data_IF_573017556411
#
_entry.id   IF_573017556411
#
_cell.length_a   1.000
_cell.length_b   1.000
_cell.length_c   1.000
_cell.angle_alpha   90.00
_cell.angle_beta   90.00
_cell.angle_gamma   90.00
#
_symmetry.space_group_name_H-M   'P 1'
#
loop_
_entity.id
_entity.type
_entity.pdbx_description
1 polymer ?
#
# COMPACT_ATOMS: atom_id res chain seq x y z
N UNK A 1 19.90 -9.66 28.75
CA UNK A 1 20.94 -8.27 28.31
C UNK A 1 20.51 -8.66 26.15
N UNK A 2 19.91 -9.68 25.64
CA UNK A 2 19.55 -9.65 24.43
C UNK A 2 18.50 -10.24 24.24
N UNK A 3 17.24 -9.66 24.73
CA UNK A 3 15.77 -9.22 24.37
C UNK A 3 15.45 -7.58 24.20
N UNK A 4 16.33 -6.80 24.47
CA UNK A 4 15.97 -5.54 24.04
C UNK A 4 16.86 -5.10 22.58
N UNK A 5 17.80 -5.61 21.87
CA UNK A 5 17.94 -5.62 20.87
C UNK A 5 17.11 -5.88 19.36
N UNK A 6 16.29 -6.69 20.27
CA UNK A 6 14.93 -7.23 19.41
C UNK A 6 13.44 -6.42 19.32
N UNK A 7 13.45 -5.39 20.04
CA UNK A 7 12.48 -4.43 19.78
C UNK A 7 12.24 -3.33 18.97
N UNK A 8 11.82 -3.36 17.92
CA UNK A 8 11.59 -2.69 16.66
C UNK A 8 11.57 -0.79 16.97
N UNK A 9 12.35 -0.37 16.96
CA UNK A 9 12.90 1.07 17.34
C UNK A 9 11.68 2.11 16.46
N UNK A 10 11.21 2.55 16.90
CA UNK A 10 9.99 3.62 16.46
C UNK A 10 10.79 5.03 15.43
N UNK A 11 10.76 5.22 14.13
CA UNK A 11 11.46 5.78 13.49
C UNK A 11 11.48 7.28 13.87
N UNK A 12 11.83 8.19 13.75
CA UNK A 12 11.84 9.42 14.28
C UNK A 12 11.67 10.32 13.61
N UNK A 13 10.44 11.36 14.45
CA UNK A 13 9.73 12.63 13.82
C UNK A 13 10.42 13.18 13.08
N UNK A 14 9.72 13.50 11.88
CA UNK A 14 10.15 14.64 11.32
C UNK A 14 9.42 15.97 10.82
N UNK A 15 9.72 16.89 11.08
CA UNK A 15 8.74 18.41 10.90
C UNK A 15 9.69 19.16 9.90
N UNK A 16 9.05 19.18 8.80
CA UNK A 16 9.43 19.58 7.23
C UNK A 16 10.31 18.94 6.68
N UNK A 17 10.60 17.67 6.98
CA UNK A 17 11.02 16.76 5.95
C UNK A 17 12.73 16.69 6.55
N UNK A 18 13.10 17.14 7.89
CA UNK A 18 14.30 16.91 8.63
C UNK A 18 14.30 16.06 9.69
N UNK A 19 15.04 15.20 10.53
CA UNK A 19 15.08 14.56 11.43
C UNK A 19 15.27 15.53 12.48
N UNK A 20 14.29 15.54 13.66
CA UNK A 20 14.59 16.03 14.74
C UNK A 20 15.35 15.24 15.26
N UNK A 21 16.77 16.25 15.68
CA UNK A 21 17.63 15.89 16.33
C UNK A 21 18.00 16.80 17.67
N UNK A 22 17.15 17.79 18.04
CA UNK A 22 17.33 18.75 18.86
C UNK A 22 16.63 17.88 20.53
N UNK A 23 17.53 17.38 21.54
CA UNK A 23 17.27 16.92 22.31
C UNK A 23 16.15 17.30 23.45
N UNK A 24 15.99 18.84 23.30
CA UNK A 24 14.50 19.48 23.87
C UNK A 24 13.57 19.18 23.49
N UNK A 25 13.26 18.80 21.89
CA UNK A 25 12.52 18.69 21.36
C UNK A 25 11.56 17.92 21.42
N UNK A 26 12.79 17.00 21.52
CA UNK A 26 12.34 15.27 21.96
C UNK A 26 11.52 15.03 23.27
N UNK A 27 11.95 16.10 24.43
CA UNK A 27 11.39 15.89 25.59
C UNK A 27 10.10 16.56 25.84
N UNK A 28 9.55 16.82 24.88
CA UNK A 28 8.08 18.00 24.70
C UNK A 28 7.44 16.88 24.97
N UNK A 29 6.57 15.92 25.76
CA UNK A 29 5.53 15.27 26.63
C UNK A 29 4.05 16.56 25.88
N UNK A 30 3.43 16.19 25.37
CA UNK A 30 2.37 16.95 25.17
C UNK A 30 1.89 17.71 26.40
N UNK A 31 1.79 19.12 26.41
CA UNK A 31 1.37 19.75 27.71
C UNK A 31 -0.22 19.65 27.82
N UNK A 32 -0.58 18.67 29.38
CA UNK A 32 -2.14 18.36 29.12
C UNK A 32 -2.16 20.01 30.00
N UNK A 33 -2.87 20.75 29.25
CA UNK A 33 -3.68 21.99 29.44
C UNK A 33 -4.28 21.75 30.82
N UNK A 34 -3.03 22.60 31.83
CA UNK A 34 -3.77 21.99 33.12
C UNK A 34 -4.76 23.50 33.32
N UNK A 35 -5.75 23.82 33.48
CA UNK A 35 -6.73 24.81 33.59
C UNK A 35 -6.07 26.12 34.52
N UNK A 36 -5.74 26.75 34.22
CA UNK A 36 -5.03 27.75 35.07
C UNK A 36 -6.25 28.82 35.47
N UNK A 37 -6.38 28.95 36.44
CA UNK A 37 -7.11 29.67 37.09
C UNK A 37 -6.62 31.25 37.43
N UNK A 38 -6.74 32.20 36.39
CA UNK A 38 -6.51 33.21 36.55
C UNK A 38 -7.03 34.52 37.53
N UNK A 39 -6.35 34.47 38.88
CA UNK A 39 -6.66 35.31 39.75
C UNK A 39 -5.83 36.74 39.47
N UNK A 40 -6.80 37.90 38.49
CA UNK A 40 -5.97 39.35 38.72
C UNK A 40 -6.54 40.52 39.14
N UNK A 41 -6.26 40.83 40.35
CA UNK A 41 -6.68 41.94 41.57
C UNK A 41 -6.74 43.69 40.72
N UNK A 42 -7.87 43.80 40.71
CA UNK A 42 -8.35 45.13 40.64
C UNK A 42 -9.22 45.76 41.55
N UNK A 43 -8.72 46.55 42.70
CA UNK A 43 -9.14 47.27 44.35
C UNK A 43 -9.89 48.42 43.92
N UNK A 44 -11.10 48.78 43.94
CA UNK A 44 -12.04 50.16 44.19
C UNK A 44 -13.34 49.83 44.66
N UNK A 45 -13.28 50.26 45.99
CA UNK A 45 -14.02 50.92 47.14
C UNK A 45 -15.59 50.02 47.08
N UNK A 46 -15.28 49.80 48.35
CA UNK A 46 -16.73 48.71 49.11
C UNK A 46 -18.16 49.28 49.15
N UNK A 47 -19.04 48.53 49.32
CA UNK A 47 -19.39 48.35 50.18
C UNK A 47 -19.89 46.62 50.65
N UNK A 48 -19.45 46.30 52.04
CA UNK A 48 -19.50 44.75 52.58
C UNK A 48 -20.79 43.86 52.20
N UNK A 49 -20.73 43.12 50.52
CA UNK A 49 -21.56 42.57 50.20
C UNK A 49 -20.90 41.32 51.05
N UNK A 50 -21.21 40.44 52.11
CA UNK A 50 -21.16 39.24 52.67
C UNK A 50 -20.52 38.01 51.41
N UNK A 51 -19.50 38.27 51.02
CA UNK A 51 -18.73 37.00 50.78
C UNK A 51 -19.09 35.55 51.02
N UNK A 52 -19.94 35.12 50.23
CA UNK A 52 -20.72 33.99 49.98
C UNK A 52 -19.96 32.36 50.47
N UNK A 53 -18.35 32.48 51.17
CA UNK A 53 -17.99 31.31 51.63
C UNK A 53 -18.08 30.63 50.43
N UNK A 54 -17.33 30.06 49.51
CA UNK A 54 -17.70 29.25 48.64
C UNK A 54 -18.40 28.22 48.64
N UNK A 55 -19.61 28.24 49.03
CA UNK A 55 -20.52 26.71 48.96
C UNK A 55 -19.93 25.75 48.56
N UNK A 56 -19.70 25.25 49.73
CA UNK A 56 -19.10 23.74 49.66
C UNK A 56 -20.18 23.30 48.78
N UNK A 57 -19.81 22.11 47.94
CA UNK A 57 -20.79 21.66 47.45
C UNK A 57 -21.33 20.48 48.51
N UNK A 58 -22.58 20.35 48.51
CA UNK A 58 -23.28 19.66 49.14
C UNK A 58 -23.18 17.88 48.64
N UNK A 59 -23.08 16.59 49.62
CA UNK A 59 -23.14 15.89 49.38
C UNK A 59 -24.18 14.96 47.98
N UNK A 60 -24.99 15.42 48.17
CA UNK A 60 -25.84 15.18 47.08
C UNK A 60 -25.47 16.15 45.73
N UNK A 61 -24.67 17.15 45.82
CA UNK A 61 -24.59 17.76 44.80
C UNK A 61 -23.16 17.15 43.83
N UNK A 62 -22.77 16.58 44.84
CA UNK A 62 -21.22 15.74 44.26
C UNK A 62 -21.66 14.45 43.49
N UNK A 63 -23.10 13.82 44.51
CA UNK A 63 -23.55 12.54 43.90
C UNK A 63 -24.26 13.09 42.44
N UNK A 64 -24.94 14.17 42.14
CA UNK A 64 -25.50 14.42 41.11
C UNK A 64 -24.42 14.70 39.65
N UNK A 65 -23.25 15.29 40.16
CA UNK A 65 -22.30 15.33 39.49
C UNK A 65 -21.62 13.57 38.84
N UNK A 66 -21.47 13.57 40.07
CA UNK A 66 -21.09 12.34 39.47
C UNK A 66 -21.78 11.24 38.70
N UNK A 67 -23.28 11.14 39.12
CA UNK A 67 -24.09 10.32 38.53
C UNK A 67 -24.10 11.09 36.88
N UNK A 68 -23.80 12.23 36.86
CA UNK A 68 -23.52 13.18 34.98
C UNK A 68 -22.61 12.76 34.55
N UNK A 69 -21.75 12.61 35.19
CA UNK A 69 -20.28 12.38 34.75
C UNK A 69 -20.33 10.76 33.99
N UNK A 70 -20.51 9.41 34.78
CA UNK A 70 -21.15 8.26 34.85
C UNK A 70 -22.07 8.46 33.57
N UNK A 71 -23.09 9.01 33.28
CA UNK A 71 -23.78 9.00 31.95
C UNK A 71 -23.05 9.56 30.81
N UNK A 72 -22.39 10.34 31.33
CA UNK A 72 -21.63 10.71 29.70
C UNK A 72 -20.74 10.22 29.35
N UNK A 73 -19.77 9.98 30.07
CA UNK A 73 -18.99 8.50 29.79
C UNK A 73 -19.58 7.20 29.46
N UNK A 74 -20.64 6.80 29.70
CA UNK A 74 -21.41 5.64 29.23
C UNK A 74 -22.12 6.19 28.03
N UNK A 75 -22.13 7.14 27.32
CA UNK A 75 -22.50 8.01 26.10
C UNK A 75 -21.32 7.62 25.31
N UNK A 76 -20.48 8.22 25.96
CA UNK A 76 -18.75 8.08 25.10
C UNK A 76 -18.09 6.70 24.65
N UNK A 77 -18.61 5.93 25.48
CA UNK A 77 -17.91 4.63 25.24
C UNK A 77 -18.90 4.03 24.15
N UNK A 78 -20.72 4.30 23.95
CA UNK A 78 -21.29 4.21 23.06
C UNK A 78 -20.87 4.12 21.86
N UNK A 79 -20.56 5.76 21.27
CA UNK A 79 -19.88 6.71 20.31
C UNK A 79 -18.81 5.97 19.76
N UNK A 80 -18.02 5.87 20.88
CA UNK A 80 -16.50 5.31 20.40
C UNK A 80 -16.27 3.56 19.80
N UNK A 81 -17.19 2.71 20.46
CA UNK A 81 -17.37 1.58 20.16
C UNK A 81 -18.16 1.59 18.76
N UNK A 82 -19.37 2.61 18.52
CA UNK A 82 -19.66 2.57 17.12
C UNK A 82 -18.47 3.26 15.85
N UNK A 83 -17.94 3.87 16.51
CA UNK A 83 -16.63 4.65 15.53
C UNK A 83 -16.08 3.42 15.10
N UNK A 84 -15.62 2.40 16.44
CA UNK A 84 -14.53 1.42 16.10
C UNK A 84 -15.24 0.72 14.96
N UNK A 85 -16.28 0.35 15.20
CA UNK A 85 -17.08 -0.49 14.38
C UNK A 85 -17.18 -0.29 12.77
N UNK A 86 -17.73 1.33 12.67
CA UNK A 86 -17.92 2.08 11.64
C UNK A 86 -16.08 1.31 10.52
N UNK A 87 -15.10 1.87 11.00
CA UNK A 87 -13.65 1.25 10.55
C UNK A 87 -14.00 -0.26 10.56
N UNK A 88 -13.89 -1.21 10.70
CA UNK A 88 -14.41 -2.36 10.67
C UNK A 88 -15.12 -2.74 9.93
N UNK A 89 -16.30 -2.25 9.45
CA UNK A 89 -17.81 -2.70 8.78
C UNK A 89 -17.68 -2.86 7.48
N UNK A 90 -16.38 -2.42 6.58
CA UNK A 90 -16.06 -2.87 5.21
C UNK A 90 -14.88 -4.03 5.44
N UNK A 91 -14.48 -4.24 6.55
CA UNK A 91 -13.18 -5.56 6.62
C UNK A 91 -13.38 -6.84 5.84
N UNK A 92 -14.76 -7.44 5.92
CA UNK A 92 -15.06 -8.47 4.99
C UNK A 92 -14.95 -8.24 3.66
N UNK A 93 -15.36 -6.99 3.39
CA UNK A 93 -15.35 -6.77 1.69
C UNK A 93 -14.26 -6.49 1.11
N UNK A 94 -13.06 -6.18 1.89
CA UNK A 94 -11.46 -6.19 1.62
C UNK A 94 -11.16 -7.49 1.36
N UNK A 95 -11.47 -7.95 2.48
CA UNK A 95 -10.90 -10.44 2.37
C UNK A 95 -11.47 -10.55 0.93
N UNK A 96 -12.68 -10.25 0.74
CA UNK A 96 -13.23 -11.08 -0.65
C UNK A 96 -12.41 -10.58 -1.62
N UNK A 97 -12.19 -8.78 -2.17
CA UNK A 97 -11.62 -8.66 -3.03
C UNK A 97 -9.97 -8.82 -3.18
N UNK A 98 -9.21 -8.91 -2.02
CA UNK A 98 -8.24 -9.30 -1.71
C UNK A 98 -8.10 -10.93 -2.27
N UNK A 99 -9.07 -11.56 -1.69
CA UNK A 99 -9.13 -12.88 -2.62
C UNK A 99 -9.55 -13.28 -4.13
N UNK A 100 -10.38 -12.42 -4.34
CA UNK A 100 -10.69 -12.10 -5.46
C UNK A 100 -9.48 -12.24 -6.25
N UNK A 101 -8.57 -10.61 -6.20
CA UNK A 101 -7.85 -10.64 -7.06
C UNK A 101 -6.75 -11.81 -7.07
N UNK A 102 -6.42 -12.02 -6.10
CA UNK A 102 -5.46 -13.36 -5.97
C UNK A 102 -5.97 -14.72 -7.08
N UNK A 103 -7.15 -14.79 -6.66
CA UNK A 103 -7.72 -15.94 -7.82
C UNK A 103 -7.12 -15.62 -9.43
N UNK A 104 -7.62 -14.43 -9.38
CA UNK A 104 -7.39 -13.88 -11.16
C UNK A 104 -6.07 -13.86 -11.33
N UNK A 105 -5.16 -12.93 -10.55
CA UNK A 105 -3.61 -13.06 -10.72
C UNK A 105 -2.89 -14.45 -10.82
N UNK A 106 -3.87 -15.96 -10.09
CA UNK A 106 -3.30 -16.88 -10.28
C UNK A 106 -3.35 -17.30 -11.82
N UNK A 107 -4.67 -16.98 -12.09
CA UNK A 107 -5.27 -17.50 -13.09
C UNK A 107 -4.65 -17.00 -14.57
N UNK A 108 -3.90 -15.92 -14.46
CA UNK A 108 -3.39 -14.99 -15.48
C UNK A 108 -2.38 -15.57 -15.32
N UNK A 109 -1.47 -16.24 -14.01
CA UNK A 109 -0.40 -16.58 -14.18
C UNK A 109 -0.14 -17.87 -14.98
N UNK A 110 -1.55 -18.51 -14.34
CA UNK A 110 -1.65 -20.62 -15.77
C UNK A 110 -1.71 -20.31 -16.92
N UNK A 111 -2.12 -19.14 -17.33
CA UNK A 111 -2.76 -18.87 -19.06
C UNK A 111 -1.21 -18.28 -19.47
N UNK A 112 -0.89 -17.59 -18.79
CA UNK A 112 0.91 -17.00 -19.47
C UNK A 112 1.80 -18.75 -19.24
N UNK A 113 1.76 -19.41 -18.32
CA UNK A 113 2.24 -20.25 -18.52
C UNK A 113 2.08 -21.38 -19.71
N UNK A 114 0.90 -21.23 -19.46
CA UNK A 114 0.24 -22.42 -20.60
C UNK A 114 0.86 -22.13 -21.94
N UNK A 115 0.92 -20.67 -22.54
CA UNK A 115 1.13 -19.70 -23.59
C UNK A 115 2.54 -19.88 -23.97
N UNK A 116 3.56 -19.56 -22.85
CA UNK A 116 4.76 -20.02 -22.43
C UNK A 116 5.26 -21.79 -23.43
N UNK A 117 4.52 -22.41 -22.61
CA UNK A 117 4.43 -23.69 -22.73
C UNK A 117 4.32 -24.13 -24.18
N UNK A 118 3.78 -23.87 -24.64
CA UNK A 118 2.87 -24.01 -26.21
C UNK A 118 3.96 -23.51 -27.13
N UNK A 119 4.42 -22.29 -26.49
CA UNK A 119 5.65 -21.21 -27.71
C UNK A 119 6.61 -22.43 -27.48
N UNK A 120 6.97 -23.03 -26.55
CA UNK A 120 8.82 -23.25 -26.21
C UNK A 120 8.57 -24.81 -26.89
N UNK A 121 7.02 -25.31 -27.30
CA UNK A 121 7.36 -26.86 -28.18
C UNK A 121 7.41 -26.65 -29.41
N UNK A 122 6.69 -24.97 -30.14
CA UNK A 122 6.23 -24.66 -31.54
C UNK A 122 7.81 -24.01 -32.23
N UNK A 123 8.74 -23.63 -30.82
CA UNK A 123 9.62 -22.91 -31.32
C UNK A 123 11.09 -24.15 -31.07
N UNK A 124 12.53 -23.39 -31.78
CA UNK A 124 13.60 -24.46 -31.45
C UNK A 124 14.09 -23.53 -30.59
N UNK A 125 14.73 -24.87 -29.52
CA UNK A 125 15.53 -24.05 -28.12
C UNK A 125 16.34 -23.10 -28.49
N UNK A 126 15.93 -22.29 -26.91
CA UNK A 126 17.35 -21.14 -27.20
C UNK A 126 18.45 -21.72 -26.71
N UNK A 127 19.64 -21.64 -27.59
CA UNK A 127 21.17 -21.90 -27.02
C UNK A 127 21.30 -20.52 -26.44
N UNK A 128 22.02 -20.21 -25.42
CA UNK A 128 22.46 -19.05 -25.13
C UNK A 128 21.10 -17.75 -25.00
N UNK A 129 22.11 -16.47 -25.35
CA UNK A 129 21.15 -15.52 -24.84
C UNK A 129 20.12 -14.80 -26.16
N UNK A 130 20.68 -15.54 -27.26
CA UNK A 130 20.11 -14.86 -28.49
C UNK A 130 18.73 -15.66 -28.78
N UNK A 131 17.61 -14.80 -29.04
CA UNK A 131 16.31 -15.61 -29.56
C UNK A 131 16.29 -15.85 -30.95
N UNK A 132 14.83 -16.47 -31.40
CA UNK A 132 14.94 -17.29 -32.37
C UNK A 132 14.04 -16.89 -33.18
N UNK A 133 14.27 -16.02 -34.11
CA UNK A 133 13.49 -14.82 -35.32
C UNK A 133 13.33 -15.71 -36.58
N UNK A 134 12.19 -15.96 -36.69
CA UNK A 134 12.11 -16.58 -38.15
C UNK A 134 12.73 -16.09 -39.14
N UNK A 135 12.51 -17.22 -40.36
CA UNK A 135 13.15 -16.23 -41.56
C UNK A 135 12.15 -15.41 -42.25
N UNK A 136 12.22 -14.60 -42.57
CA UNK A 136 11.65 -13.70 -43.58
C UNK A 136 11.06 -14.47 -44.52
N UNK A 137 9.97 -14.53 -45.05
CA UNK A 137 9.23 -15.33 -45.90
C UNK A 137 9.58 -14.77 -47.19
N UNK A 138 10.35 -15.58 -48.12
CA UNK A 138 10.64 -15.63 -49.63
C UNK A 138 9.31 -15.78 -50.23
N UNK A 139 8.55 -14.64 -50.82
CA UNK A 139 7.52 -14.52 -51.66
C UNK A 139 7.77 -13.98 -53.28
N UNK A 140 7.60 -14.75 -54.26
CA UNK A 140 7.69 -14.17 -55.70
C UNK A 140 6.21 -13.64 -55.46
N UNK A 141 6.70 -12.02 -56.62
CA UNK A 141 5.33 -11.51 -56.84
C UNK A 141 4.51 -12.26 -58.22
N UNK A 142 3.34 -11.37 -58.35
CA UNK A 142 2.70 -12.36 -58.92
C UNK A 142 3.15 -12.13 -60.41
N UNK A 143 4.48 -11.16 -60.71
CA UNK A 143 4.96 -10.78 -61.79
C UNK A 143 5.89 -11.71 -62.13
N UNK A 144 6.58 -11.93 -61.01
CA UNK A 144 7.56 -12.68 -61.20
C UNK A 144 7.72 -14.39 -61.50
N UNK A 145 6.24 -14.88 -61.18
CA UNK A 145 5.43 -15.87 -61.04
C UNK A 145 5.06 -16.50 -62.11
N UNK A 146 4.82 -15.15 -62.86
CA UNK A 146 4.34 -15.73 -64.69
C UNK A 146 5.52 -15.48 -65.34
N UNK A 147 6.41 -14.90 -64.97
CA UNK A 147 7.42 -14.46 -66.21
C UNK A 147 8.15 -16.11 -66.38
N UNK A 148 9.50 -16.04 -67.53
CA UNK A 148 9.76 -17.43 -67.85
C UNK A 148 11.03 -17.46 -66.59
N UNK A 149 11.50 -18.76 -66.46
CA UNK A 149 12.80 -19.40 -65.93
C UNK A 149 13.47 -18.49 -65.88
N UNK A 150 14.12 -17.73 -66.58
CA UNK A 150 15.28 -16.77 -66.98
C UNK A 150 15.59 -15.59 -65.97
N UNK A 151 14.02 -14.85 -66.04
CA UNK A 151 13.38 -13.80 -65.16
C UNK A 151 13.24 -14.17 -63.79
N UNK A 152 13.57 -15.35 -63.21
CA UNK A 152 13.26 -15.69 -61.80
C UNK A 152 14.93 -15.53 -61.26
N UNK A 153 14.58 -14.21 -60.33
CA UNK A 153 15.47 -14.01 -59.24
C UNK A 153 15.98 -15.07 -58.39
N UNK A 154 16.97 -15.74 -58.38
CA UNK A 154 17.67 -16.97 -57.12
C UNK A 154 17.50 -16.09 -56.54
N UNK A 155 16.62 -16.51 -55.19
CA UNK A 155 16.26 -15.83 -53.71
C UNK A 155 16.57 -16.87 -53.00
N UNK A 156 18.02 -17.13 -52.52
CA UNK A 156 18.27 -17.89 -51.80
C UNK A 156 19.18 -17.51 -50.40
N UNK A 157 18.53 -17.76 -49.47
CA UNK A 157 18.64 -17.77 -47.90
C UNK A 157 19.39 -18.66 -47.37
N UNK A 158 20.02 -19.61 -48.26
CA UNK A 158 20.17 -20.52 -47.81
C UNK A 158 21.47 -20.98 -46.37
N UNK A 159 22.28 -20.03 -46.20
CA UNK A 159 23.04 -20.08 -45.58
C UNK A 159 22.25 -19.59 -44.36
N UNK A 160 21.30 -19.03 -44.34
CA UNK A 160 20.16 -18.40 -42.75
C UNK A 160 19.24 -19.82 -42.76
N UNK A 161 18.68 -20.56 -43.39
CA UNK A 161 17.60 -21.54 -44.19
C UNK A 161 18.33 -23.11 -43.40
N UNK A 162 19.91 -22.86 -43.63
CA UNK A 162 20.40 -24.55 -43.27
C UNK A 162 20.58 -23.99 -41.44
N UNK A 163 21.13 -22.73 -41.22
CA UNK A 163 21.09 -22.34 -40.01
C UNK A 163 20.13 -22.05 -39.05
N UNK A 164 18.97 -22.50 -39.49
CA UNK A 164 17.56 -22.13 -38.69
C UNK A 164 17.34 -23.92 -38.78
N UNK A 165 17.71 -24.83 -39.74
CA UNK A 165 17.57 -26.53 -39.39
C UNK A 165 18.41 -26.77 -38.22
N UNK A 166 19.76 -25.99 -38.41
CA UNK A 166 20.67 -26.98 -37.35
C UNK A 166 20.29 -26.44 -36.04
N UNK A 167 19.58 -25.39 -35.74
CA UNK A 167 19.32 -25.04 -34.42
C UNK A 167 17.61 -25.93 -34.30
N UNK A 168 17.24 -26.08 -35.21
CA UNK A 168 15.92 -26.99 -35.11
C UNK A 168 16.47 -28.61 -34.34
N UNK A 169 17.52 -29.27 -35.10
CA UNK A 169 18.13 -30.25 -35.12
C UNK A 169 19.04 -30.83 -33.42
N UNK A 170 19.80 -29.29 -33.30
CA UNK A 170 20.58 -29.96 -31.68
C UNK A 170 19.62 -29.57 -30.71
N UNK A 171 18.41 -29.77 -30.42
CA UNK A 171 17.24 -29.43 -29.53
C UNK A 171 16.65 -30.76 -29.75
N UNK A 172 17.09 -32.17 -30.18
CA UNK A 172 16.31 -33.21 -29.94
C UNK A 172 17.52 -34.21 -29.23
#
# INVERSE_FOLDING_TARGET
>A
MLLEKLMAQAPPTRVHGQAETDELALLQVAEESDESEEEGAAEGLTPKKNKKQGLRKTRTDRNREARKRAARLAVLKVKNKKAWNKKFANLAGIVKEVDMDAQEAEERLKARRARQAELRTKLPPQIGSGKWEPLPVQVLTTSDATGSLREIKPMAMLVQERYADRRVMKGV
#
